data_IF_277371432402
#
_entry.id   IF_277371432402
#
_cell.length_a   1.000
_cell.length_b   1.000
_cell.length_c   1.000
_cell.angle_alpha   90.00
_cell.angle_beta   90.00
_cell.angle_gamma   90.00
#
_symmetry.space_group_name_H-M   'P 1'
#
loop_
_entity.id
_entity.type
_entity.pdbx_description
1 polymer ?
#
# COMPACT_ATOMS: atom_id res chain seq x y z
N UNK A 1 3.69 16.66 17.27
CA UNK A 1 4.35 15.62 18.26
C UNK A 1 4.18 15.64 19.50
N UNK A 2 4.22 14.24 20.36
CA UNK A 2 3.76 14.29 21.28
C UNK A 2 1.90 13.43 21.37
N UNK A 3 2.13 12.54 19.88
CA UNK A 3 0.90 11.65 19.82
C UNK A 3 1.60 10.49 19.70
N UNK A 4 0.72 8.79 20.49
CA UNK A 4 1.26 7.84 20.70
C UNK A 4 1.07 7.64 19.06
N UNK A 5 2.38 6.46 19.02
CA UNK A 5 2.67 5.49 17.68
C UNK A 5 1.94 4.61 17.92
N UNK A 6 0.71 4.54 17.07
CA UNK A 6 -0.28 3.89 17.46
C UNK A 6 -0.34 2.56 16.14
N UNK A 7 0.41 3.23 15.14
CA UNK A 7 0.80 2.42 13.61
C UNK A 7 2.44 1.13 13.57
N UNK A 8 2.16 0.71 12.96
CA UNK A 8 3.78 0.02 12.92
C UNK A 8 3.15 -0.28 10.91
N UNK A 9 4.60 -0.41 10.03
CA UNK A 9 4.55 -0.80 8.83
C UNK A 9 6.10 -2.01 9.12
N UNK A 10 6.33 -3.45 8.92
CA UNK A 10 7.37 -3.73 8.86
C UNK A 10 8.54 -3.54 7.71
N UNK A 11 9.73 -3.86 7.92
CA UNK A 11 10.14 -4.19 6.35
C UNK A 11 9.71 -4.60 5.48
N UNK A 12 9.96 -4.38 4.08
CA UNK A 12 9.90 -4.98 3.14
C UNK A 12 8.10 -5.47 3.11
N UNK A 13 7.20 -5.83 3.90
CA UNK A 13 6.19 -6.72 4.10
C UNK A 13 6.17 -7.64 3.92
N UNK A 14 4.72 -8.39 3.86
CA UNK A 14 5.16 -10.12 3.78
C UNK A 14 3.27 -9.90 2.57
N UNK A 15 3.20 -11.16 2.28
CA UNK A 15 1.85 -11.95 0.99
C UNK A 15 0.86 -12.18 1.59
N UNK A 16 1.21 -12.65 3.24
CA UNK A 16 -0.04 -13.35 4.00
C UNK A 16 -0.10 -12.04 5.22
N UNK A 17 0.00 -10.90 5.44
CA UNK A 17 0.23 -10.19 6.50
C UNK A 17 1.09 -10.60 7.47
N UNK A 18 0.19 -10.68 9.01
CA UNK A 18 0.57 -11.50 9.91
C UNK A 18 -0.32 -12.73 10.41
N UNK A 19 -0.96 -12.80 9.50
CA UNK A 19 -2.00 -14.35 9.76
C UNK A 19 -0.94 -15.50 10.04
N UNK A 20 -1.78 -16.47 11.30
CA UNK A 20 -1.06 -17.67 11.33
C UNK A 20 0.52 -17.52 12.47
N UNK A 21 0.71 -15.93 12.56
CA UNK A 21 1.85 -15.42 13.74
C UNK A 21 1.27 -15.00 14.80
N UNK A 22 0.56 -15.81 15.61
CA UNK A 22 0.24 -15.22 17.11
C UNK A 22 1.21 -14.33 18.55
N UNK A 23 2.39 -15.25 17.92
CA UNK A 23 3.48 -14.65 18.71
C UNK A 23 3.79 -13.16 18.39
N UNK A 24 3.75 -12.67 16.78
CA UNK A 24 4.22 -11.62 16.23
C UNK A 24 3.29 -10.85 16.84
N UNK A 25 1.61 -10.86 16.67
CA UNK A 25 0.07 -10.05 17.17
C UNK A 25 0.72 -9.84 18.67
N UNK A 26 0.75 -10.53 19.10
CA UNK A 26 1.23 -10.45 20.87
C UNK A 26 1.70 -9.20 21.15
N UNK A 27 3.15 -9.32 20.40
CA UNK A 27 4.00 -8.52 20.54
C UNK A 27 3.44 -6.94 20.06
N UNK A 28 2.99 -6.92 19.09
CA UNK A 28 2.50 -5.72 18.63
C UNK A 28 1.03 -5.59 19.39
N UNK A 29 0.49 -6.39 20.12
CA UNK A 29 -0.36 -5.62 21.40
C UNK A 29 0.00 -4.81 22.42
N UNK A 30 1.03 -5.82 22.47
CA UNK A 30 1.94 -5.34 24.53
C UNK A 30 3.08 -4.19 23.89
N UNK A 31 2.98 -3.48 22.69
CA UNK A 31 3.61 -2.60 22.10
C UNK A 31 2.35 -1.27 22.47
N UNK A 32 1.34 -1.82 22.13
CA UNK A 32 0.22 -0.84 21.83
C UNK A 32 -0.10 -0.66 20.73
N UNK A 33 0.43 -1.01 19.76
CA UNK A 33 0.16 -0.88 18.49
C UNK A 33 -1.13 -1.06 18.15
N UNK A 34 -2.12 -0.17 17.17
CA UNK A 34 -3.74 -0.49 17.13
C UNK A 34 -3.76 -1.00 15.64
N UNK A 35 -2.77 -0.65 14.57
CA UNK A 35 -2.98 -1.05 13.64
C UNK A 35 -1.45 -1.23 13.11
N UNK A 36 -1.85 -2.20 11.84
CA UNK A 36 -0.35 -2.39 11.14
C UNK A 36 -0.77 -2.40 9.35
N UNK A 37 0.64 -2.09 8.70
CA UNK A 37 0.24 -2.30 7.24
C UNK A 37 0.87 -3.28 6.51
N UNK A 38 1.04 -4.40 7.12
CA UNK A 38 2.13 -5.31 6.78
C UNK A 38 1.77 -6.30 5.40
N UNK A 39 0.78 -6.11 4.73
CA UNK A 39 0.46 -6.51 3.44
C UNK A 39 0.62 -5.39 2.65
N UNK A 40 2.09 -5.72 1.84
CA UNK A 40 2.31 -5.47 1.02
C UNK A 40 2.50 -6.13 -0.65
N UNK A 41 2.37 -7.42 -0.37
CA UNK A 41 2.79 -8.20 -1.59
C UNK A 41 1.50 -8.89 -1.98
N UNK A 42 1.27 -9.08 -3.39
CA UNK A 42 0.36 -9.96 -3.65
C UNK A 42 0.62 -11.64 -3.46
N UNK A 43 -0.06 -12.68 -3.43
CA UNK A 43 0.35 -14.07 -3.62
C UNK A 43 1.97 -14.29 -3.93
N UNK A 44 2.27 -15.21 -3.60
CA UNK A 44 3.61 -15.58 -3.35
C UNK A 44 4.73 -14.72 -3.64
N UNK A 45 4.30 -13.82 -2.76
CA UNK A 45 5.32 -12.74 -3.22
C UNK A 45 5.61 -12.08 -4.13
N UNK A 46 4.24 -11.86 -5.36
CA UNK A 46 3.95 -11.52 -6.47
C UNK A 46 3.80 -9.82 -6.55
N UNK A 47 3.86 -9.26 -6.91
CA UNK A 47 3.45 -7.35 -7.17
C UNK A 47 2.51 -7.65 -9.16
N UNK A 48 1.97 -6.63 -9.04
CA UNK A 48 1.54 -5.66 -8.40
C UNK A 48 0.88 -6.78 -6.43
N UNK A 49 0.76 -5.87 -5.49
CA UNK A 49 -0.26 -5.67 -4.59
C UNK A 49 -1.16 -5.35 -4.45
N UNK A 50 -2.62 -6.46 -4.41
CA UNK A 50 -3.71 -7.23 -4.29
C UNK A 50 -4.69 -5.44 -3.99
N UNK A 51 -5.70 -5.34 -4.56
CA UNK A 51 -6.49 -4.43 -3.87
C UNK A 51 -7.57 -4.98 -2.71
N UNK A 52 -6.56 -4.57 -1.57
CA UNK A 52 -7.65 -5.62 -0.70
C UNK A 52 -8.17 -4.52 0.52
N UNK A 53 -9.10 -5.21 1.23
CA UNK A 53 -10.20 -3.99 2.04
C UNK A 53 -8.94 -4.33 3.50
N UNK A 54 -9.02 -3.35 4.06
CA UNK A 54 -8.69 -3.46 5.80
C UNK A 54 -9.28 -4.75 6.64
N UNK A 55 -8.69 -5.25 7.17
CA UNK A 55 -9.55 -6.51 8.14
C UNK A 55 -8.70 -6.37 9.77
N UNK A 56 -9.64 -7.29 10.51
CA UNK A 56 -8.58 -7.32 11.84
C UNK A 56 -8.19 -8.90 12.41
N UNK A 57 -7.33 -8.89 12.85
CA UNK A 57 -6.86 -10.25 13.58
C UNK A 57 -7.71 -10.96 14.80
N UNK A 58 -8.89 -10.76 14.12
CA UNK A 58 -9.82 -11.92 15.05
C UNK A 58 -10.19 -13.33 15.13
N UNK A 59 -9.28 -13.79 13.79
CA UNK A 59 -9.42 -15.32 13.97
C UNK A 59 -7.91 -15.62 14.36
N UNK A 60 -7.26 -15.03 14.57
CA UNK A 60 -5.85 -15.16 15.13
C UNK A 60 -6.14 -14.74 16.85
N UNK A 61 -6.96 -14.04 17.47
CA UNK A 61 -7.54 -14.11 18.72
C UNK A 61 -7.07 -12.32 19.36
N UNK A 62 -7.12 -11.48 17.73
CA UNK A 62 -6.33 -9.90 17.29
C UNK A 62 -7.43 -9.48 16.99
N UNK A 63 -8.86 -9.26 17.67
CA UNK A 63 -9.86 -8.56 17.06
C UNK A 63 -9.53 -6.81 17.42
N UNK A 64 -8.61 -6.57 17.89
CA UNK A 64 -8.56 -5.01 18.58
C UNK A 64 -7.42 -4.20 17.30
N UNK A 65 -6.60 -5.57 17.02
CA UNK A 65 -5.45 -5.02 15.99
C UNK A 65 -6.07 -4.96 14.45
N UNK A 66 -5.32 -3.77 13.65
CA UNK A 66 -6.11 -3.88 12.34
C UNK A 66 -4.98 -4.08 11.29
N UNK A 67 -4.95 -4.72 10.20
CA UNK A 67 -4.44 -4.71 9.20
C UNK A 67 -4.96 -3.92 7.83
N UNK A 68 -3.50 -2.65 7.55
CA UNK A 68 -4.26 -1.68 6.70
C UNK A 68 -3.60 -2.09 5.07
N UNK A 69 -3.16 -2.62 4.38
CA UNK A 69 -2.95 -3.38 3.38
C UNK A 69 -2.32 -2.02 2.40
N UNK A 70 -1.23 -2.26 1.85
CA UNK A 70 -0.34 -0.99 0.84
C UNK A 70 -1.12 -2.21 -0.25
N UNK A 71 -1.18 -1.36 -1.88
CA UNK A 71 -1.64 -1.72 -2.62
C UNK A 71 -0.71 -1.19 -3.91
N UNK A 72 -0.79 -2.21 -5.20
CA UNK A 72 0.29 -1.70 -6.44
C UNK A 72 1.48 -2.08 -6.36
N UNK A 73 2.16 -1.65 -7.56
CA UNK A 73 3.95 -1.72 -7.19
C UNK A 73 4.76 -1.19 -6.09
N UNK A 74 5.57 -1.86 -5.69
CA UNK A 74 6.14 -0.58 -5.08
C UNK A 74 7.52 0.13 -6.19
N UNK A 75 6.78 1.46 -6.19
CA UNK A 75 7.83 2.42 -7.08
C UNK A 75 8.91 2.18 -7.40
N UNK A 76 10.09 1.60 -6.46
CA UNK A 76 11.35 1.96 -6.37
C UNK A 76 11.64 0.32 -7.30
N UNK A 77 10.67 -0.68 -7.52
CA UNK A 77 11.19 -1.63 -8.64
C UNK A 77 10.30 -1.06 -9.82
N UNK A 78 10.05 -0.37 -10.09
CA UNK A 78 9.22 0.33 -11.28
C UNK A 78 10.64 1.15 -11.72
N UNK A 79 11.84 1.33 -11.25
CA UNK A 79 12.44 2.34 -11.62
C UNK A 79 14.04 1.32 -11.55
N UNK A 80 14.30 0.36 -11.30
CA UNK A 80 15.45 -0.48 -10.79
C UNK A 80 16.09 0.46 -9.59
N UNK A 81 15.43 1.52 -8.58
CA UNK A 81 16.17 2.05 -7.94
C UNK A 81 16.97 1.39 -6.75
N UNK A 82 16.14 0.17 -6.31
CA UNK A 82 16.85 -1.51 -6.31
C UNK A 82 18.06 -1.76 -6.55
N UNK A 83 18.20 -1.81 -7.74
CA UNK A 83 19.41 -2.18 -8.68
C UNK A 83 19.25 -3.84 -8.95
N UNK A 84 17.74 -4.31 -8.69
CA UNK A 84 18.00 -6.13 -8.70
C UNK A 84 18.21 -6.38 -10.40
N UNK A 85 17.58 -5.00 -11.47
CA UNK A 85 17.06 -5.42 -12.65
C UNK A 85 16.10 -6.12 -13.08
N UNK A 86 15.51 -6.80 -14.22
CA UNK A 86 14.35 -7.13 -14.40
C UNK A 86 14.28 -8.55 -13.61
N UNK A 87 13.42 -8.33 -12.96
CA UNK A 87 12.57 -9.72 -12.47
C UNK A 87 11.47 -10.62 -12.68
N UNK A 88 11.30 -11.65 -12.72
CA UNK A 88 9.79 -11.94 -13.07
C UNK A 88 9.44 -12.20 -11.36
N UNK A 89 8.44 -10.80 -11.27
CA UNK A 89 7.67 -10.48 -10.08
C UNK A 89 6.17 -10.80 -9.85
N UNK A 90 6.13 -11.24 -11.07
CA UNK A 90 4.14 -10.97 -11.87
C UNK A 90 3.56 -12.16 -11.55
N UNK A 91 2.69 -12.29 -10.64
CA UNK A 91 1.77 -13.13 -10.73
C UNK A 91 1.30 -14.11 -12.36
N UNK A 92 1.08 -15.32 -12.48
CA UNK A 92 1.19 -15.56 -13.65
C UNK A 92 -0.56 -16.35 -13.05
N UNK A 93 -1.92 -15.92 -14.34
CA UNK A 93 -1.93 -14.71 -14.89
C UNK A 93 -1.82 -13.76 -14.01
N UNK A 94 -1.32 -12.47 -14.64
CA UNK A 94 -1.56 -11.09 -13.55
C UNK A 94 -3.09 -10.60 -13.54
N UNK A 95 -3.27 -10.31 -12.56
CA UNK A 95 -4.50 -9.84 -11.83
C UNK A 95 -4.57 -8.48 -12.85
N UNK A 96 -3.80 -7.30 -12.72
CA UNK A 96 -3.52 -6.29 -13.23
C UNK A 96 -2.83 -5.88 -14.74
N UNK A 97 -2.53 -6.70 -15.64
CA UNK A 97 -1.60 -6.82 -16.72
C UNK A 97 -1.61 -5.79 -17.49
N UNK A 98 -2.34 -4.75 -17.41
CA UNK A 98 -2.29 -3.46 -17.82
C UNK A 98 -1.14 -2.72 -16.81
N UNK A 99 -0.69 -2.77 -15.90
CA UNK A 99 -0.20 -2.22 -15.03
C UNK A 99 1.35 -2.64 -15.23
N UNK A 100 1.68 -3.61 -16.40
CA UNK A 100 3.15 -4.00 -16.42
C UNK A 100 3.78 -3.39 -17.59
N UNK A 101 4.80 -2.39 -17.51
CA UNK A 101 5.45 -1.83 -17.82
C UNK A 101 6.84 -2.63 -18.68
N UNK A 102 6.77 -2.30 -20.55
CA UNK A 102 7.54 -2.71 -21.14
C UNK A 102 8.85 -2.85 -21.12
N UNK A 103 9.19 -1.93 -19.75
CA UNK A 103 10.26 -1.52 -19.18
C UNK A 103 10.43 -0.71 -18.00
N UNK A 104 11.69 -0.70 -17.07
CA UNK A 104 11.44 0.38 -16.04
C UNK A 104 11.15 1.85 -16.51
N UNK A 105 10.28 2.48 -16.17
CA UNK A 105 9.34 3.99 -15.77
C UNK A 105 10.82 4.76 -16.35
N UNK A 106 10.75 5.67 -17.02
CA UNK A 106 11.68 6.65 -16.96
C UNK A 106 11.19 8.16 -17.22
N UNK A 107 9.72 8.46 -17.32
CA UNK A 107 9.27 9.64 -16.70
C UNK A 107 8.58 9.11 -15.77
N UNK A 108 8.40 11.08 -14.76
CA UNK A 108 6.66 10.98 -14.06
C UNK A 108 5.63 10.25 -14.74
N UNK A 109 5.26 10.72 -16.29
CA UNK A 109 4.34 10.34 -16.49
C UNK A 109 3.94 8.58 -16.56
N UNK A 110 5.11 7.70 -16.75
CA UNK A 110 5.38 6.60 -16.90
C UNK A 110 4.76 6.09 -15.92
N UNK A 111 4.89 6.55 -14.16
CA UNK A 111 4.69 6.12 -13.18
C UNK A 111 3.05 6.14 -12.82
N UNK A 112 2.61 7.76 -13.14
CA UNK A 112 1.84 8.06 -13.14
C UNK A 112 0.72 6.95 -14.01
N UNK A 113 1.09 6.68 -15.03
CA UNK A 113 0.24 5.85 -15.98
C UNK A 113 -0.14 4.35 -15.32
N UNK A 114 0.86 4.01 -14.50
CA UNK A 114 0.80 2.52 -13.66
C UNK A 114 -0.51 2.48 -12.28
N UNK A 115 0.25 4.17 -11.18
CA UNK A 115 -0.76 3.94 -10.28
C UNK A 115 -2.15 4.42 -10.46
N UNK A 116 -2.21 5.57 -12.16
CA UNK A 116 -4.27 6.01 -12.65
C UNK A 116 -4.60 4.44 -12.52
N UNK A 117 -4.26 3.38 -13.27
CA UNK A 117 -5.02 2.29 -13.30
C UNK A 117 -5.44 1.61 -11.68
N UNK A 118 -4.64 2.01 -10.40
CA UNK A 118 -4.77 0.92 -9.16
C UNK A 118 -6.03 2.30 -8.82
N UNK A 119 -5.89 3.85 -8.35
CA UNK A 119 -6.99 4.28 -8.50
C UNK A 119 -8.36 3.98 -8.87
N UNK A 120 -8.30 3.93 -10.18
CA UNK A 120 -9.80 3.75 -10.98
C UNK A 120 -10.36 2.22 -10.39
N UNK A 121 -9.36 1.61 -10.70
CA UNK A 121 -9.52 -0.01 -10.16
C UNK A 121 -10.46 0.03 -8.58
N UNK A 122 -10.27 0.63 -7.56
CA UNK A 122 -10.67 1.51 -6.50
C UNK A 122 -12.02 1.52 -6.79
N UNK A 123 -12.21 2.99 -7.43
CA UNK A 123 -13.54 3.56 -7.84
C UNK A 123 -14.61 2.35 -8.41
N UNK A 124 -13.97 1.89 -9.37
CA UNK A 124 -14.82 0.70 -10.42
C UNK A 124 -15.44 -0.33 -9.04
N UNK A 125 -14.81 -0.98 -8.41
CA UNK A 125 -14.76 -1.93 -7.50
C UNK A 125 -15.43 -1.43 -6.95
N UNK A 126 -15.50 -0.30 -6.40
CA UNK A 126 -16.04 0.64 -4.70
C UNK A 126 -15.26 -0.01 -3.77
N UNK A 127 -13.97 0.50 -3.54
CA UNK A 127 -12.99 -0.03 -2.21
C UNK A 127 -13.10 1.26 -1.54
N UNK A 128 -13.23 1.11 -0.18
CA UNK A 128 -12.93 1.79 0.98
C UNK A 128 -11.85 2.83 0.89
N UNK A 129 -11.24 1.87 0.66
CA UNK A 129 -9.10 2.97 0.26
C UNK A 129 -8.38 2.44 -1.13
N UNK A 130 -7.55 3.21 -0.95
CA UNK A 130 -6.08 2.66 -2.07
C UNK A 130 -5.05 3.48 -1.26
N UNK A 131 -4.03 3.04 -0.62
CA UNK A 131 -2.98 3.20 -0.38
C UNK A 131 -1.71 2.47 -1.70
N UNK A 132 -0.93 3.32 -2.41
CA UNK A 132 -0.18 3.14 -3.25
C UNK A 132 1.33 3.23 -2.73
N UNK A 133 2.31 2.67 -2.75
CA UNK A 133 3.70 2.35 -1.46
C UNK A 133 4.46 2.97 -2.53
N UNK A 134 5.56 4.50 -1.96
CA UNK A 134 6.42 5.00 -2.47
C UNK A 134 7.46 5.17 -0.95
N UNK A 135 8.14 5.73 -1.42
CA UNK A 135 9.62 5.86 -0.91
C UNK A 135 10.15 7.21 -1.02
N UNK A 136 10.26 8.15 -0.18
CA UNK A 136 10.83 9.92 -0.66
C UNK A 136 11.86 9.35 -0.68
N UNK A 137 13.15 8.65 -0.69
CA UNK A 137 14.29 8.37 -1.44
C UNK A 137 14.67 8.02 -2.85
N UNK A 138 13.59 7.48 -3.02
CA UNK A 138 13.40 6.77 -4.96
C UNK A 138 12.52 7.54 -6.00
N UNK A 139 11.53 8.71 -5.15
CA UNK A 139 10.49 9.68 -5.79
C UNK A 139 11.99 10.90 -5.67
N UNK A 140 12.64 11.08 -4.45
CA UNK A 140 13.32 12.27 -4.99
C UNK A 140 14.42 11.51 -6.07
N UNK A 141 14.86 10.52 -6.12
CA UNK A 141 16.13 10.20 -7.17
C UNK A 141 15.36 10.25 -8.44
N UNK A 142 14.10 9.85 -8.51
CA UNK A 142 13.50 9.85 -10.00
C UNK A 142 13.03 11.46 -10.64
N UNK A 143 12.59 11.74 -9.93
CA UNK A 143 11.79 12.99 -10.06
C UNK A 143 11.60 14.46 -8.38
N UNK A 144 12.53 14.80 -8.82
CA UNK A 144 13.34 15.86 -7.70
C UNK A 144 11.64 16.97 -7.39
N UNK A 145 11.18 16.75 -8.93
CA UNK A 145 10.44 18.46 -8.90
C UNK A 145 8.72 17.34 -8.17
N UNK A 146 8.74 15.95 -8.22
CA UNK A 146 7.61 15.48 -7.68
C UNK A 146 6.04 15.78 -8.74
N UNK A 147 6.51 15.76 -9.94
CA UNK A 147 5.52 15.93 -10.77
C UNK A 147 4.61 14.79 -11.21
N UNK A 148 4.97 13.09 -10.80
CA UNK A 148 4.68 11.81 -10.85
C UNK A 148 3.53 12.24 -9.58
N UNK A 149 4.01 12.78 -8.09
CA UNK A 149 2.89 13.22 -7.42
C UNK A 149 1.77 14.00 -7.43
N UNK A 150 2.40 15.29 -8.76
CA UNK A 150 1.17 16.09 -8.46
C UNK A 150 0.69 15.48 -9.82
N UNK A 151 0.46 14.66 -10.83
CA UNK A 151 -0.20 14.03 -11.77
C UNK A 151 -1.24 13.25 -11.02
N UNK A 152 -0.50 12.33 -10.33
CA UNK A 152 -1.49 11.61 -9.19
C UNK A 152 -2.14 12.05 -8.57
N UNK A 153 -1.98 13.56 -7.94
CA UNK A 153 -2.38 14.08 -6.56
C UNK A 153 -3.95 14.99 -7.68
N UNK A 154 -3.98 15.45 -8.33
CA UNK A 154 -4.14 15.76 -9.30
C UNK A 154 -5.56 14.97 -9.95
N UNK A 155 -5.16 14.00 -10.32
CA UNK A 155 -6.40 12.56 -10.73
C UNK A 155 -6.63 12.44 -9.59
N UNK A 156 -6.46 12.42 -8.78
CA UNK A 156 -7.34 11.43 -7.20
C UNK A 156 -8.18 12.69 -6.70
N UNK A 157 -7.83 13.89 -7.30
CA UNK A 157 -8.89 14.87 -6.57
C UNK A 157 -10.19 14.85 -8.00
N UNK A 158 -9.53 15.03 -8.81
CA UNK A 158 -10.85 14.55 -9.97
C UNK A 158 -11.80 13.24 -10.08
N UNK A 159 -10.99 12.36 -9.14
CA UNK A 159 -11.86 11.59 -8.96
C UNK A 159 -12.84 11.47 -7.74
N UNK A 160 -12.82 12.61 -7.32
CA UNK A 160 -13.18 12.64 -5.77
C UNK A 160 -13.33 12.34 -4.85
N UNK A 161 -11.42 11.29 -4.47
CA UNK A 161 -11.17 10.55 -3.54
C UNK A 161 -9.92 11.77 -2.46
N UNK A 162 -10.28 11.74 -1.19
CA UNK A 162 -9.92 11.99 -0.37
C UNK A 162 -8.51 11.55 0.11
N UNK A 163 -7.50 12.38 0.43
CA UNK A 163 -6.51 11.57 1.01
C UNK A 163 -6.62 11.81 2.48
N UNK A 164 -6.08 10.70 2.66
CA UNK A 164 -6.32 10.65 4.38
C UNK A 164 -4.62 10.08 4.94
N UNK A 165 -4.26 9.63 6.40
CA UNK A 165 -3.36 9.19 7.08
C UNK A 165 -4.24 7.76 7.25
N UNK A 166 -3.13 6.76 7.09
CA UNK A 166 -3.26 5.47 7.99
C UNK A 166 -4.21 5.84 9.35
N UNK A 167 -3.77 6.73 10.30
CA UNK A 167 -4.75 6.81 11.75
C UNK A 167 -5.81 7.21 11.22
N UNK A 168 -5.96 8.07 10.59
CA UNK A 168 -7.57 8.54 10.08
C UNK A 168 -8.32 7.40 9.88
N UNK A 169 -8.05 6.52 8.31
CA UNK A 169 -8.53 5.14 7.95
C UNK A 169 -8.57 4.11 8.94
N UNK A 170 -8.10 4.15 10.09
CA UNK A 170 -8.03 3.11 11.27
C UNK A 170 -9.31 3.39 12.10
N UNK A 171 -9.19 5.32 12.38
CA UNK A 171 -10.54 5.58 13.12
C UNK A 171 -11.83 5.13 12.60
N UNK A 172 -11.66 5.20 11.30
CA UNK A 172 -13.33 5.01 10.36
C UNK A 172 -13.16 3.58 10.46
N UNK A 173 -12.08 2.68 10.72
CA UNK A 173 -12.74 0.89 10.55
C UNK A 173 -12.76 0.98 11.82
N UNK A 174 -12.41 0.96 12.48
CA UNK A 174 -12.83 0.69 14.23
C UNK A 174 -13.38 1.43 14.65
N UNK A 175 -14.54 2.05 13.80
CA UNK A 175 -15.40 2.90 14.85
C UNK A 175 -15.12 3.77 15.75
N UNK A 176 -13.57 4.26 15.85
CA UNK A 176 -13.14 5.38 16.94
C UNK A 176 -13.32 6.56 16.13
N UNK A 177 -13.91 6.65 15.49
CA UNK A 177 -14.61 8.24 14.53
C UNK A 177 -15.86 8.81 14.72
N UNK A 178 -16.40 7.73 15.52
CA UNK A 178 -18.52 7.78 15.84
C UNK A 178 -18.34 8.35 17.14
N UNK A 179 -18.22 9.48 17.36
CA UNK A 179 -18.88 10.13 18.80
C UNK A 179 -18.81 11.74 18.49
#
# INVERSE_FOLDING_TARGET
FERPCIGLRPGCGFDNALKDEPKVLELIRQAGIQYVSSLLWGPDYSLPALLREPFNYKNEGFPDIWELPGHGWHENLLKDHNQWGPRRLTLWPSPFPQTLPDGFCKTPKDEFEVNKVFLNRAIETGKSFVSLIWHPWSLNKFDSDMKMLELTFTHVQRLGLRPCTYAQLYEQVSGMGSS
#
